data_IF_367347936888
#
_entry.id   IF_367347936888
#
_cell.length_a   1.000
_cell.length_b   1.000
_cell.length_c   1.000
_cell.angle_alpha   90.00
_cell.angle_beta   90.00
_cell.angle_gamma   90.00
#
_symmetry.space_group_name_H-M   'P 1'
#
loop_
_entity.id
_entity.type
_entity.pdbx_description
1 polymer ?
#
# COMPACT_ATOMS: atom_id res chain seq x y z
N UNK A 1 24.09 25.39 -1.80
CA UNK A 1 23.12 26.53 -3.20
C UNK A 1 22.83 24.97 -4.11
N UNK A 2 23.69 24.04 -4.20
CA UNK A 2 23.15 23.39 -5.30
C UNK A 2 22.20 22.01 -5.03
N UNK A 3 21.98 21.88 -3.86
CA UNK A 3 20.20 21.45 -3.25
C UNK A 3 19.59 21.64 -3.65
N UNK A 4 19.37 23.23 -3.84
CA UNK A 4 17.87 23.65 -4.61
C UNK A 4 17.87 23.98 -5.96
N UNK A 5 18.93 23.55 -6.24
CA UNK A 5 18.95 23.84 -8.43
C UNK A 5 18.55 21.96 -9.14
N UNK A 6 18.75 21.15 -8.15
CA UNK A 6 18.14 19.26 -8.42
C UNK A 6 16.77 19.53 -8.38
N UNK A 7 16.07 20.20 -6.94
CA UNK A 7 14.51 19.64 -6.85
C UNK A 7 13.95 21.37 -8.13
N UNK A 8 14.21 22.12 -8.67
CA UNK A 8 13.84 23.46 -9.76
C UNK A 8 13.74 22.52 -10.88
N UNK A 9 14.48 21.90 -11.36
CA UNK A 9 14.69 21.16 -12.51
C UNK A 9 13.07 19.72 -12.92
N UNK A 10 12.66 19.27 -11.07
CA UNK A 10 11.81 18.49 -11.54
C UNK A 10 10.51 19.15 -12.00
N UNK A 11 9.85 20.20 -12.23
CA UNK A 11 8.75 21.17 -11.98
C UNK A 11 8.59 21.40 -13.67
N UNK A 12 9.27 21.61 -14.91
CA UNK A 12 9.08 21.79 -16.25
C UNK A 12 9.10 21.10 -17.29
N UNK A 13 9.24 19.55 -17.31
CA UNK A 13 9.16 18.50 -18.01
C UNK A 13 7.51 17.99 -18.57
N UNK A 14 6.17 18.45 -17.22
CA UNK A 14 5.15 17.36 -17.36
C UNK A 14 4.30 17.93 -18.00
N UNK A 15 4.44 18.99 -19.31
CA UNK A 15 3.51 19.49 -20.75
C UNK A 15 3.03 18.81 -21.41
N UNK A 16 3.45 17.94 -22.09
CA UNK A 16 3.77 17.54 -23.12
C UNK A 16 3.46 15.97 -23.79
N UNK A 17 2.40 15.03 -22.59
CA UNK A 17 1.78 14.07 -22.95
C UNK A 17 0.16 13.72 -22.78
N UNK A 18 -0.47 15.02 -23.48
CA UNK A 18 -1.97 14.42 -23.75
C UNK A 18 -2.42 14.09 -24.65
N UNK A 19 -2.32 12.82 -24.82
CA UNK A 19 -3.21 12.31 -26.22
C UNK A 19 -2.95 10.99 -26.77
N UNK A 20 -2.90 9.89 -25.86
CA UNK A 20 -2.79 8.68 -26.39
C UNK A 20 -4.17 8.00 -25.36
N UNK A 21 -4.87 7.30 -25.94
CA UNK A 21 -5.40 5.81 -26.11
C UNK A 21 -6.49 5.65 -24.64
N UNK A 22 -7.69 5.96 -24.89
CA UNK A 22 -8.77 5.24 -24.55
C UNK A 22 -9.50 3.68 -24.71
N UNK A 23 -8.67 3.99 -26.19
CA UNK A 23 -9.50 2.51 -27.07
C UNK A 23 -8.82 1.13 -26.93
N UNK A 24 -7.52 1.57 -26.94
CA UNK A 24 -6.50 0.23 -26.31
C UNK A 24 -6.07 -0.14 -25.45
N UNK A 25 -7.29 0.41 -23.69
CA UNK A 25 -7.32 -0.20 -22.69
C UNK A 25 -8.51 -1.16 -22.54
N UNK A 26 -9.16 -0.83 -23.45
CA UNK A 26 -10.66 -2.12 -23.02
C UNK A 26 -9.78 -3.62 -23.90
N UNK A 27 -8.92 -3.11 -25.31
CA UNK A 27 -8.69 -4.58 -26.13
C UNK A 27 -7.72 -5.02 -25.37
N UNK A 28 -6.85 -4.63 -24.85
CA UNK A 28 -5.86 -5.34 -23.60
C UNK A 28 -6.38 -5.53 -22.72
N UNK A 29 -7.79 -5.37 -21.61
CA UNK A 29 -8.22 -6.06 -20.68
C UNK A 29 -9.15 -7.16 -20.97
N UNK A 30 -10.17 -7.57 -22.41
CA UNK A 30 -10.17 -8.80 -22.62
C UNK A 30 -9.43 -9.88 -23.19
N UNK A 31 -8.29 -9.33 -23.49
CA UNK A 31 -6.84 -10.40 -23.69
C UNK A 31 -6.83 -10.50 -22.24
N UNK A 32 -6.45 -9.91 -20.92
CA UNK A 32 -6.16 -9.82 -19.84
C UNK A 32 -6.91 -10.87 -19.36
N UNK A 33 -8.39 -10.52 -18.91
CA UNK A 33 -9.54 -11.61 -18.78
C UNK A 33 -9.03 -13.13 -19.31
N UNK A 34 -8.66 -13.17 -20.04
CA UNK A 34 -8.65 -14.97 -20.85
C UNK A 34 -7.57 -15.40 -20.25
N UNK A 35 -6.04 -14.70 -20.18
CA UNK A 35 -4.66 -14.76 -19.15
C UNK A 35 -4.87 -15.50 -18.01
N UNK A 36 -5.76 -14.63 -17.02
CA UNK A 36 -6.05 -14.82 -15.82
C UNK A 36 -6.62 -15.98 -15.59
N UNK A 37 -7.97 -16.23 -16.37
CA UNK A 37 -8.61 -17.80 -16.69
C UNK A 37 -7.64 -18.91 -17.30
N UNK A 38 -6.93 -18.95 -18.03
CA UNK A 38 -5.71 -19.51 -18.81
C UNK A 38 -5.05 -20.04 -17.48
N UNK A 39 -4.58 -19.44 -16.82
CA UNK A 39 -3.50 -19.39 -15.08
C UNK A 39 -3.68 -19.84 -14.57
N UNK A 40 -5.23 -19.73 -14.51
CA UNK A 40 -5.61 -20.48 -13.07
C UNK A 40 -6.40 -22.13 -13.58
N UNK A 41 -5.89 -22.10 -14.73
CA UNK A 41 -6.24 -23.75 -15.60
C UNK A 41 -4.25 -24.58 -16.12
N UNK A 42 -3.61 -23.96 -16.00
CA UNK A 42 -2.37 -24.38 -16.20
C UNK A 42 -1.91 -24.45 -14.80
N UNK A 43 -2.28 -23.60 -13.93
CA UNK A 43 -1.21 -23.57 -12.69
C UNK A 43 -1.81 -25.04 -11.97
N UNK A 44 -2.34 -26.07 -12.70
CA UNK A 44 -2.53 -27.58 -12.19
C UNK A 44 -1.85 -28.66 -13.18
N UNK A 45 -0.74 -27.88 -13.59
CA UNK A 45 0.44 -28.88 -14.67
C UNK A 45 1.64 -28.00 -14.31
N UNK A 46 2.97 -28.29 -14.03
CA UNK A 46 4.22 -28.48 -14.42
C UNK A 46 4.93 -26.75 -13.34
N UNK A 47 5.38 -27.29 -12.48
CA UNK A 47 6.23 -26.72 -12.01
C UNK A 47 6.48 -27.01 -10.02
N UNK A 48 6.86 -28.54 -10.23
CA UNK A 48 8.11 -29.32 -9.20
C UNK A 48 9.10 -29.11 -9.48
N UNK A 49 10.00 -28.19 -8.64
CA UNK A 49 11.04 -28.27 -7.84
C UNK A 49 11.70 -27.00 -7.34
N UNK A 50 10.99 -25.85 -6.70
CA UNK A 50 11.62 -25.75 -5.21
C UNK A 50 11.13 -25.66 -4.13
N UNK A 51 11.48 -25.85 -2.98
CA UNK A 51 11.12 -25.72 -1.60
C UNK A 51 9.15 -26.01 -1.34
N UNK A 52 8.76 -27.70 -1.28
CA UNK A 52 7.82 -27.72 -0.81
C UNK A 52 7.16 -26.69 0.72
N UNK A 53 5.96 -26.07 0.30
CA UNK A 53 4.97 -25.59 0.86
C UNK A 53 3.94 -26.11 0.33
N UNK A 54 3.70 -27.73 0.53
CA UNK A 54 2.39 -27.83 0.61
C UNK A 54 1.05 -26.83 1.53
N UNK A 55 0.34 -26.63 0.43
CA UNK A 55 -0.82 -25.32 1.04
C UNK A 55 -1.82 -26.56 2.24
N UNK A 56 -1.30 -26.58 3.49
CA UNK A 56 -2.25 -27.48 4.38
C UNK A 56 -2.38 -25.61 5.14
N UNK A 57 -3.69 -25.40 5.16
CA UNK A 57 -4.50 -24.32 5.86
C UNK A 57 -4.03 -24.90 7.41
N UNK A 58 -3.71 -24.30 8.61
CA UNK A 58 -3.52 -24.35 9.29
C UNK A 58 -4.67 -25.08 10.09
N UNK A 59 -5.15 -25.85 10.67
CA UNK A 59 -6.26 -26.82 11.42
C UNK A 59 -7.16 -26.05 11.98
N UNK A 60 -8.57 -26.03 11.18
CA UNK A 60 -9.64 -24.87 11.78
C UNK A 60 -9.21 -23.48 11.92
N UNK A 61 -8.80 -22.87 10.46
CA UNK A 61 -8.62 -21.88 9.69
C UNK A 61 -9.86 -22.24 8.06
N UNK A 62 -10.79 -21.71 7.99
CA UNK A 62 -11.08 -21.60 6.53
C UNK A 62 -10.79 -20.86 5.52
N UNK A 63 -10.98 -21.54 4.36
CA UNK A 63 -10.65 -20.53 3.53
C UNK A 63 -11.88 -19.05 2.94
N UNK A 64 -12.52 -19.74 3.44
CA UNK A 64 -13.62 -18.13 3.45
C UNK A 64 -13.37 -16.90 4.35
N UNK A 65 -12.53 -17.93 5.66
CA UNK A 65 -12.36 -16.62 6.80
C UNK A 65 -11.08 -15.81 5.88
N UNK A 66 -10.33 -16.95 5.10
CA UNK A 66 -8.96 -16.04 4.58
C UNK A 66 -9.15 -15.19 3.50
N UNK A 67 -10.35 -15.54 2.50
CA UNK A 67 -10.91 -14.44 1.56
C UNK A 67 -11.53 -13.48 2.12
N UNK A 68 -12.38 -13.26 3.17
CA UNK A 68 -13.02 -12.30 3.43
C UNK A 68 -11.74 -11.79 4.91
N UNK A 69 -11.04 -11.76 4.82
CA UNK A 69 -9.76 -11.43 5.72
C UNK A 69 -10.21 -11.14 7.47
N UNK A 70 -10.62 -12.65 7.80
CA UNK A 70 -11.35 -12.50 9.11
C UNK A 70 -10.32 -12.89 10.06
N UNK A 71 -10.44 -11.96 11.28
CA UNK A 71 -9.86 -13.15 12.59
C UNK A 71 -10.10 -13.26 13.64
N UNK A 72 -9.98 -14.97 13.94
CA UNK A 72 -10.51 -15.48 15.38
C UNK A 72 -10.55 -14.65 16.63
N UNK A 73 -11.29 -15.34 17.28
CA UNK A 73 -10.45 -14.86 19.19
C UNK A 73 -9.30 -16.08 19.31
N UNK A 74 -9.38 -16.83 19.21
CA UNK A 74 -8.32 -17.64 19.54
C UNK A 74 -7.19 -17.70 19.00
N UNK A 75 -6.18 -17.46 19.87
CA UNK A 75 -5.03 -16.74 19.78
C UNK A 75 -3.99 -17.54 18.55
N UNK A 76 -3.89 -19.00 18.99
CA UNK A 76 -3.19 -19.94 17.98
C UNK A 76 -3.54 -20.07 16.69
N UNK A 77 -4.83 -19.51 16.13
CA UNK A 77 -5.34 -19.78 15.00
C UNK A 77 -5.42 -18.15 14.42
N UNK A 78 -5.69 -16.90 15.33
CA UNK A 78 -5.44 -15.80 14.69
C UNK A 78 -3.99 -15.68 14.55
N UNK A 79 -2.63 -15.80 15.08
CA UNK A 79 -1.42 -15.78 14.51
C UNK A 79 -1.38 -16.54 13.28
N UNK A 80 -1.90 -18.04 13.01
CA UNK A 80 -1.75 -17.94 11.83
C UNK A 80 -2.77 -18.00 10.53
N UNK A 81 -4.10 -17.07 11.21
CA UNK A 81 -4.11 -16.33 9.87
C UNK A 81 -4.09 -15.24 9.54
N UNK A 82 -3.26 -14.32 10.54
CA UNK A 82 -2.29 -13.17 10.60
C UNK A 82 -0.88 -13.33 9.10
N UNK A 83 -0.82 -14.51 9.55
CA UNK A 83 0.61 -15.02 8.32
C UNK A 83 -0.37 -15.12 7.10
N UNK A 84 -1.42 -16.34 6.91
CA UNK A 84 -1.79 -16.57 5.78
C UNK A 84 -2.61 -15.79 5.07
N UNK A 85 -2.81 -14.25 5.42
CA UNK A 85 -3.74 -13.29 4.97
C UNK A 85 -2.30 -12.51 4.23
N UNK A 86 -1.02 -12.46 4.91
CA UNK A 86 -0.21 -11.75 4.55
C UNK A 86 0.58 -12.51 3.60
N UNK A 87 1.07 -14.06 3.72
CA UNK A 87 1.64 -14.94 2.43
C UNK A 87 0.81 -14.54 0.86
N UNK A 88 -0.87 -14.75 1.19
CA UNK A 88 -1.34 -14.54 0.37
C UNK A 88 -1.36 -13.50 -0.54
N UNK A 89 -1.25 -12.36 0.14
CA UNK A 89 -1.08 -10.65 -0.45
C UNK A 89 0.27 -10.97 -1.04
N UNK A 90 1.58 -11.38 -0.47
CA UNK A 90 2.67 -11.81 -1.11
C UNK A 90 2.73 -12.17 -2.66
N UNK A 91 1.96 -13.51 -2.17
CA UNK A 91 2.26 -14.58 -3.93
C UNK A 91 0.80 -12.97 -5.00
N UNK A 92 0.26 -12.37 -4.92
CA UNK A 92 -0.41 -11.73 -5.84
C UNK A 92 0.42 -10.74 -5.97
N UNK A 93 1.07 -10.40 -5.85
CA UNK A 93 2.41 -8.91 -5.98
C UNK A 93 2.21 -9.09 -7.61
N UNK A 94 3.00 -9.52 -8.13
CA UNK A 94 3.53 -9.47 -9.76
C UNK A 94 2.32 -9.57 -10.23
N UNK A 95 1.18 -10.51 -10.26
CA UNK A 95 -0.33 -10.36 -11.05
C UNK A 95 -0.72 -8.41 -10.33
N UNK A 96 -0.41 -8.52 -9.60
CA UNK A 96 -1.52 -6.73 -9.35
C UNK A 96 -0.35 -5.65 -9.62
N UNK A 97 1.01 -5.98 -9.30
CA UNK A 97 2.01 -4.58 -10.60
C UNK A 97 1.84 -4.60 -12.07
N UNK A 98 1.90 -6.08 -12.92
CA UNK A 98 1.31 -6.16 -14.18
C UNK A 98 -0.20 -5.14 -14.44
N UNK A 99 -1.01 -5.76 -13.83
CA UNK A 99 -2.04 -5.09 -13.80
C UNK A 99 -2.42 -3.87 -13.40
N UNK A 100 -1.37 -3.45 -12.65
CA UNK A 100 -1.14 -1.69 -12.46
C UNK A 100 -0.43 -1.00 -13.60
N UNK A 101 0.30 -1.51 -14.39
CA UNK A 101 0.98 -0.94 -14.82
C UNK A 101 2.53 -0.88 -14.38
N UNK A 102 2.65 -1.05 -13.18
CA UNK A 102 3.97 -0.28 -12.63
C UNK A 102 5.59 -1.58 -12.63
N UNK A 103 4.75 -2.54 -13.03
CA UNK A 103 5.81 -3.39 -13.22
C UNK A 103 6.38 -2.93 -14.18
N UNK A 104 6.79 -2.32 -15.11
CA UNK A 104 7.74 -1.51 -16.59
C UNK A 104 8.17 -0.12 -16.40
N UNK A 105 7.49 0.10 -15.51
CA UNK A 105 8.00 1.55 -15.19
C UNK A 105 9.45 1.58 -14.46
N UNK A 106 10.33 2.43 -15.48
CA UNK A 106 12.04 2.81 -14.82
C UNK A 106 11.98 3.86 -14.17
N UNK A 107 11.09 4.86 -15.06
CA UNK A 107 11.02 6.55 -14.63
C UNK A 107 10.38 6.87 -12.75
N UNK A 108 10.41 7.43 -12.71
CA UNK A 108 9.47 7.88 -11.18
C UNK A 108 8.59 8.29 -11.96
N UNK A 109 6.66 7.78 -11.15
CA UNK A 109 5.90 8.48 -11.21
C UNK A 109 5.40 8.35 -10.12
N UNK A 110 4.23 9.01 -10.47
CA UNK A 110 3.00 8.90 -8.91
C UNK A 110 1.56 9.08 -9.83
N UNK A 111 0.72 8.04 -9.52
CA UNK A 111 -0.48 8.17 -9.82
C UNK A 111 -1.47 7.84 -8.82
N UNK A 112 -2.93 7.95 -8.92
CA UNK A 112 -4.14 8.03 -8.70
C UNK A 112 -5.11 7.99 -9.69
N UNK A 113 -5.59 6.18 -9.61
CA UNK A 113 -6.80 6.20 -10.70
C UNK A 113 -7.89 5.26 -10.38
N UNK A 114 -9.12 5.87 -10.07
CA UNK A 114 -10.61 4.94 -10.24
C UNK A 114 -10.63 3.78 -11.01
N UNK A 115 -10.85 2.57 -10.61
CA UNK A 115 -11.39 1.91 -11.41
C UNK A 115 -12.60 0.58 -10.30
N UNK A 116 -12.94 -0.03 -11.53
CA UNK A 116 -14.46 -0.97 -10.56
C UNK A 116 -14.08 -2.57 -11.47
N UNK A 117 -14.44 -3.47 -10.07
CA UNK A 117 -14.01 -4.65 -10.38
C UNK A 117 -15.10 -5.53 -11.21
N UNK A 118 -15.05 -6.21 -12.03
CA UNK A 118 -16.25 -7.13 -12.90
C UNK A 118 -17.66 -7.53 -11.50
N UNK A 119 -18.30 -7.32 -11.68
CA UNK A 119 -19.22 -7.29 -10.69
C UNK A 119 -19.45 -6.87 -9.80
N UNK A 120 -18.68 -6.23 -8.83
CA UNK A 120 -18.55 -5.74 -8.58
C UNK A 120 -18.88 -3.92 -8.31
N UNK A 121 -20.61 -3.35 -7.42
CA UNK A 121 -21.08 -1.98 -6.99
C UNK A 121 -20.07 -1.41 -6.63
N UNK A 122 -18.92 -1.56 -6.45
CA UNK A 122 -18.10 -0.68 -5.28
C UNK A 122 -16.81 -0.02 -6.48
N UNK A 123 -16.59 1.13 -6.18
CA UNK A 123 -15.42 1.53 -6.60
C UNK A 123 -14.20 1.59 -5.89
N UNK A 124 -13.01 1.44 -6.51
CA UNK A 124 -11.44 1.35 -6.22
C UNK A 124 -11.03 2.08 -6.44
N UNK A 125 -9.93 2.94 -5.66
CA UNK A 125 -8.72 3.59 -5.87
C UNK A 125 -7.32 3.04 -5.78
N UNK A 126 -6.56 3.18 -6.98
CA UNK A 126 -5.29 2.15 -7.16
C UNK A 126 -4.17 3.42 -7.04
N UNK A 127 -3.71 3.61 -5.91
CA UNK A 127 -2.37 4.46 -5.77
C UNK A 127 -1.15 4.16 -6.42
N UNK A 128 -0.50 4.75 -7.36
CA UNK A 128 0.96 4.10 -7.63
C UNK A 128 2.40 4.87 -6.98
N UNK A 129 2.99 4.26 -6.78
CA UNK A 129 4.52 5.39 -6.77
C UNK A 129 5.69 4.19 -7.23
N UNK A 130 6.62 4.83 -8.38
CA UNK A 130 7.99 4.38 -8.64
C UNK A 130 8.81 5.53 -8.34
N UNK A 131 9.92 5.47 -7.60
CA UNK A 131 11.14 6.47 -7.55
C UNK A 131 12.08 5.73 -7.46
N UNK A 132 12.87 6.14 -8.23
CA UNK A 132 14.41 5.90 -7.59
C UNK A 132 15.20 6.63 -6.42
N UNK A 133 15.56 6.12 -5.55
CA UNK A 133 16.45 7.15 -4.48
C UNK A 133 17.46 6.68 -4.72
N UNK A 134 18.27 7.62 -4.37
CA UNK A 134 20.21 7.71 -3.90
C UNK A 134 20.51 7.28 -2.97
N UNK A 135 19.93 5.71 -2.58
CA UNK A 135 20.65 4.87 -1.17
C UNK A 135 19.89 3.32 -1.59
N UNK A 136 21.04 2.70 -0.98
CA UNK A 136 21.15 1.54 -1.55
C UNK A 136 19.72 0.70 -0.93
N UNK A 137 19.23 -0.39 -1.28
CA UNK A 137 17.92 -0.74 -1.20
C UNK A 137 17.61 -1.34 0.16
N UNK A 138 18.62 -2.09 0.85
CA UNK A 138 18.56 -2.57 2.13
C UNK A 138 18.47 -1.34 2.86
N UNK A 139 18.82 -0.29 2.97
CA UNK A 139 18.88 0.77 3.87
C UNK A 139 17.44 1.58 3.74
N UNK A 140 16.90 1.57 2.73
CA UNK A 140 15.78 2.02 2.17
C UNK A 140 14.62 1.05 2.98
N UNK A 141 14.67 0.23 2.53
CA UNK A 141 13.90 -1.13 2.82
C UNK A 141 13.35 -0.85 4.47
N UNK A 142 14.81 -1.23 5.21
CA UNK A 142 14.61 -1.81 6.95
C UNK A 142 14.34 0.03 7.54
N UNK A 143 14.63 1.42 6.54
CA UNK A 143 14.12 2.50 7.42
C UNK A 143 12.81 2.42 7.11
N UNK A 144 11.88 1.61 6.00
CA UNK A 144 10.34 1.61 5.97
C UNK A 144 9.85 0.72 6.99
N UNK A 145 10.64 -0.41 7.48
CA UNK A 145 9.80 -1.42 8.00
C UNK A 145 10.40 -0.65 9.20
N UNK A 146 11.06 0.02 10.23
CA UNK A 146 11.55 0.60 11.19
C UNK A 146 9.93 1.82 11.30
N UNK A 147 9.53 2.18 10.80
CA UNK A 147 8.67 3.54 10.32
C UNK A 147 7.21 3.07 10.57
N UNK A 148 7.24 0.92 10.05
CA UNK A 148 5.45 0.33 10.63
C UNK A 148 5.99 -0.03 11.90
N UNK A 149 6.98 -0.77 12.52
CA UNK A 149 7.05 -0.71 13.97
C UNK A 149 7.22 0.10 15.04
N UNK A 150 7.46 1.22 14.55
CA UNK A 150 7.75 2.53 15.84
C UNK A 150 6.12 2.46 15.98
N UNK A 151 5.52 3.42 17.47
CA UNK A 151 5.02 4.30 17.72
C UNK A 151 5.57 5.33 16.90
N UNK A 152 4.86 5.49 16.04
CA UNK A 152 5.46 6.43 15.33
C UNK A 152 5.73 8.28 16.82
N UNK A 153 6.19 8.51 16.88
CA UNK A 153 6.06 9.55 17.80
C UNK A 153 5.31 10.55 17.81
N UNK A 154 4.15 10.71 16.50
CA UNK A 154 3.65 11.40 15.98
C UNK A 154 2.42 11.61 16.82
N UNK A 155 1.78 12.30 17.15
CA UNK A 155 0.64 12.53 18.03
C UNK A 155 -0.61 11.97 17.24
N UNK A 156 -0.94 11.18 17.03
CA UNK A 156 -2.25 10.68 16.84
C UNK A 156 -3.53 11.78 17.07
N UNK A 157 -4.20 12.24 15.96
CA UNK A 157 -5.78 12.94 16.45
C UNK A 157 -6.01 12.38 17.73
N UNK A 158 -6.87 13.10 18.53
CA UNK A 158 -7.60 13.08 19.90
C UNK A 158 -8.43 12.17 19.86
N UNK A 159 -8.98 11.66 18.38
CA UNK A 159 -10.36 10.94 17.86
C UNK A 159 -9.46 9.87 17.63
N UNK A 160 -8.37 9.56 17.53
CA UNK A 160 -7.38 7.87 17.59
C UNK A 160 -7.40 7.00 18.57
N UNK A 161 -7.14 5.51 18.22
CA UNK A 161 -6.67 4.51 19.42
C UNK A 161 -6.05 3.60 18.56
N UNK A 162 -5.16 3.59 18.63
CA UNK A 162 -4.35 2.82 18.37
C UNK A 162 -3.55 1.27 19.28
N UNK A 163 -3.41 0.61 18.63
CA UNK A 163 -2.72 -0.80 19.24
C UNK A 163 -2.02 -1.64 18.33
N UNK A 164 -0.83 -2.08 18.60
CA UNK A 164 -0.04 -2.50 17.92
C UNK A 164 0.51 -4.18 18.16
N UNK A 165 0.05 -5.35 17.74
CA UNK A 165 0.64 -6.53 18.23
C UNK A 165 1.68 -6.64 17.32
N UNK A 166 2.98 -6.64 18.07
CA UNK A 166 4.23 -7.90 17.28
C UNK A 166 3.99 -8.89 17.50
N UNK A 167 3.90 -9.50 16.02
CA UNK A 167 3.38 -11.07 16.28
C UNK A 167 5.26 -11.85 15.92
N UNK A 168 6.25 -11.31 15.65
CA UNK A 168 7.16 -11.72 15.57
C UNK A 168 8.26 -10.43 14.76
N UNK A 169 9.46 -10.65 14.50
CA UNK A 169 10.37 -10.21 13.78
C UNK A 169 10.31 -8.99 12.68
N UNK A 170 9.07 -9.79 11.65
CA UNK A 170 9.01 -9.87 10.41
C UNK A 170 7.25 -9.09 10.20
N UNK A 171 6.44 -9.66 11.10
CA UNK A 171 4.90 -9.43 11.15
C UNK A 171 4.34 -8.41 12.11
N UNK A 172 3.57 -7.66 11.93
CA UNK A 172 2.24 -7.03 13.16
C UNK A 172 1.34 -7.24 12.61
N UNK A 173 0.38 -6.81 13.58
CA UNK A 173 -0.78 -6.40 13.71
C UNK A 173 -0.94 -5.06 14.33
N UNK A 174 -1.92 -3.86 13.81
CA UNK A 174 -2.35 -2.95 14.33
C UNK A 174 -3.81 -2.62 14.08
N UNK A 175 -4.30 -2.88 15.66
CA UNK A 175 -5.36 -2.11 15.51
C UNK A 175 -5.90 -0.34 15.92
N UNK A 176 -6.13 -0.19 14.74
CA UNK A 176 -6.04 1.32 14.20
C UNK A 176 -7.79 1.62 14.62
N UNK A 177 -8.21 2.41 15.01
CA UNK A 177 -9.25 3.43 14.83
C UNK A 177 -9.87 4.52 15.37
N UNK A 178 -10.58 5.42 14.20
CA UNK A 178 -10.71 7.16 14.54
C UNK A 178 -12.00 7.51 14.31
N UNK A 179 -12.63 8.29 15.25
CA UNK A 179 -14.21 8.71 15.11
C UNK A 179 -13.85 9.69 13.85
N UNK A 180 -14.85 9.67 12.97
CA UNK A 180 -14.60 10.82 11.63
C UNK A 180 -16.24 11.16 11.89
N UNK A 181 -16.68 12.75 12.59
CA UNK A 181 -17.82 13.27 12.32
C UNK A 181 -18.28 11.80 13.61
N UNK A 182 -19.21 10.99 13.48
CA UNK A 182 -20.12 10.57 14.42
C UNK A 182 -19.87 8.76 14.01
N UNK A 183 -19.54 8.56 12.88
CA UNK A 183 -18.84 6.74 12.72
C UNK A 183 -17.07 6.85 12.94
N UNK A 184 -17.37 5.33 13.84
CA UNK A 184 -15.97 4.95 14.07
C UNK A 184 -15.94 4.42 12.59
N UNK A 185 -14.56 4.72 11.98
CA UNK A 185 -13.89 4.37 11.05
C UNK A 185 -12.40 2.89 11.97
N UNK A 186 -12.78 1.66 11.21
CA UNK A 186 -11.83 0.77 11.86
C UNK A 186 -10.79 0.27 10.64
N UNK A 187 -9.07 0.78 10.76
CA UNK A 187 -8.20 0.52 9.44
C UNK A 187 -7.08 -0.69 10.35
N UNK A 188 -7.63 -1.83 11.12
CA UNK A 188 -7.19 -2.49 11.11
C UNK A 188 -6.00 -3.48 10.00
N UNK A 189 -4.94 -3.44 10.78
CA UNK A 189 -3.76 -3.39 9.27
C UNK A 189 -2.78 -4.56 9.77
N UNK A 190 -2.87 -6.28 9.21
CA UNK A 190 -1.35 -6.66 9.10
C UNK A 190 -0.52 -6.34 7.79
N UNK A 191 0.37 -6.00 8.55
CA UNK A 191 2.00 -5.90 7.84
C UNK A 191 3.16 -6.69 7.92
N UNK A 192 3.88 -7.51 6.86
CA UNK A 192 4.37 -8.28 7.17
C UNK A 192 5.78 -7.95 5.84
N UNK A 193 7.20 -8.12 6.23
CA UNK A 193 8.15 -8.02 5.84
C UNK A 193 8.94 -9.01 5.13
N UNK A 194 9.34 -8.97 3.87
CA UNK A 194 9.74 -10.25 3.75
C UNK A 194 11.12 -10.14 2.90
N UNK A 195 12.29 -9.86 3.95
CA UNK A 195 13.38 -9.47 3.37
C UNK A 195 14.42 -10.69 2.77
N UNK A 196 14.86 -10.44 2.21
CA UNK A 196 15.85 -11.41 1.01
C UNK A 196 15.68 -11.64 -0.37
N UNK A 197 17.16 -12.25 -1.40
CA UNK A 197 16.62 -12.34 -2.43
C UNK A 197 17.28 -11.04 -3.03
N UNK A 198 16.60 -10.67 -4.46
CA UNK A 198 16.83 -9.72 -5.14
C UNK A 198 15.69 -8.35 -4.66
N UNK A 199 14.80 -8.21 -3.93
CA UNK A 199 14.23 -7.11 -3.00
C UNK A 199 13.47 -7.62 -1.87
N UNK A 200 13.15 -6.37 -1.51
CA UNK A 200 12.95 -6.30 0.11
C UNK A 200 11.00 -5.57 -0.10
N UNK A 201 10.36 -6.42 0.52
CA UNK A 201 8.46 -6.62 0.07
C UNK A 201 8.28 -6.23 1.56
N UNK A 202 7.71 -5.44 1.20
CA UNK A 202 6.33 -4.98 2.98
C UNK A 202 4.97 -5.44 2.10
N UNK A 203 3.99 -6.03 2.90
CA UNK A 203 2.77 -6.30 2.61
C UNK A 203 1.86 -5.73 3.23
N UNK A 204 1.01 -5.48 3.05
CA UNK A 204 -0.08 -4.68 3.86
C UNK A 204 -1.71 -4.97 3.31
N UNK A 205 -2.37 -5.27 4.85
CA UNK A 205 -3.81 -6.07 4.55
C UNK A 205 -4.62 -5.32 5.36
N UNK A 206 -5.61 -4.96 5.50
CA UNK A 206 -6.49 -4.96 6.06
C UNK A 206 -7.52 -5.80 6.66
N UNK A 207 -8.10 -5.99 7.66
CA UNK A 207 -8.46 -7.19 8.01
C UNK A 207 -9.91 -6.72 8.20
N UNK A 208 -10.80 -7.03 7.64
CA UNK A 208 -12.36 -6.58 7.41
C UNK A 208 -13.39 -7.07 8.72
N UNK A 209 -13.06 -8.22 9.35
CA UNK A 209 -13.35 -8.62 10.66
C UNK A 209 -12.29 -8.90 11.70
N UNK A 210 -12.92 -8.89 12.97
CA UNK A 210 -11.78 -8.76 14.27
C UNK A 210 -12.53 -9.57 15.20
N UNK A 211 -13.19 -10.53 15.67
CA UNK A 211 -14.04 -11.40 16.82
C UNK A 211 -13.10 -10.41 18.13
N UNK A 212 -12.07 -10.30 18.26
CA UNK A 212 -12.04 -9.21 19.68
C UNK A 212 -12.36 -8.06 19.89
N UNK A 213 -12.56 -7.38 18.93
CA UNK A 213 -13.18 -6.27 18.49
C UNK A 213 -14.59 -6.20 19.06
N UNK A 214 -15.00 -5.09 19.87
CA UNK A 214 -16.34 -4.55 20.47
C UNK A 214 -16.53 -3.64 20.97
N UNK A 215 -17.06 -2.40 20.09
CA UNK A 215 -18.33 -3.40 19.47
C UNK A 215 -17.95 -4.01 17.82
N UNK A 216 -19.17 -4.71 17.33
CA UNK A 216 -18.27 -5.61 16.22
C UNK A 216 -17.96 -4.22 14.88
N UNK A 217 -16.42 -4.26 14.25
CA UNK A 217 -16.27 -3.79 13.13
C UNK A 217 -17.09 -3.04 12.20
N UNK A 218 -18.29 -4.36 11.74
CA UNK A 218 -19.23 -4.18 10.95
C UNK A 218 -20.58 -2.69 11.54
N UNK A 219 -20.55 -2.10 12.68
CA UNK A 219 -21.10 -1.20 13.03
C UNK A 219 -20.02 0.45 13.13
N UNK A 220 -19.59 0.26 12.88
CA UNK A 220 -18.48 1.08 11.75
C UNK A 220 -18.36 1.30 10.41
N UNK A 221 -17.30 2.39 9.63
CA UNK A 221 -16.70 2.06 8.86
C UNK A 221 -15.32 1.32 8.70
N UNK A 222 -15.34 -0.09 7.76
CA UNK A 222 -14.42 -0.85 8.03
C UNK A 222 -13.72 0.00 6.48
N UNK A 223 -12.44 0.39 6.30
CA UNK A 223 -11.59 0.07 5.44
C UNK A 223 -11.04 -1.33 4.73
N UNK A 224 -10.84 -1.24 3.61
CA UNK A 224 -10.83 -2.15 2.61
C UNK A 224 -9.62 -1.76 1.46
N UNK A 225 -8.41 -2.04 2.61
CA UNK A 225 -7.30 -1.81 1.86
C UNK A 225 -6.01 -2.51 1.68
N UNK A 226 -5.44 -3.13 0.56
CA UNK A 226 -4.17 -3.95 0.24
C UNK A 226 -3.11 -3.19 -0.45
N UNK A 227 -1.92 -3.55 -0.31
CA UNK A 227 -0.79 -2.64 -0.82
C UNK A 227 0.57 -3.63 -0.56
N UNK A 228 1.70 -2.82 -1.73
CA UNK A 228 3.10 -3.74 -1.42
C UNK A 228 4.36 -2.71 -1.39
N UNK A 229 4.67 -2.05 -0.88
CA UNK A 229 6.37 -1.92 -0.69
C UNK A 229 7.18 -2.27 -0.84
N UNK A 230 7.57 -1.83 -2.16
CA UNK A 230 8.48 -3.11 -2.58
C UNK A 230 10.02 -2.00 -2.77
N UNK A 231 11.34 -2.58 -2.52
CA UNK A 231 12.53 -1.81 -2.45
C UNK A 231 13.46 -2.89 -3.28
N UNK A 232 13.89 -2.67 -4.58
CA UNK A 232 15.15 -3.42 -5.58
C UNK A 232 16.15 -2.65 -5.32
N UNK A 233 17.26 -2.95 -6.08
CA UNK A 233 18.51 -2.30 -6.70
C UNK A 233 18.13 -1.46 -7.63
N UNK A 234 18.52 -0.36 -7.91
CA UNK A 234 18.81 0.25 -9.23
C UNK A 234 19.54 -0.68 -10.11
N UNK A 235 18.56 -0.83 -11.45
CA UNK A 235 19.33 -2.10 -12.87
C UNK A 235 20.66 -1.83 -12.88
N UNK A 236 21.23 -0.45 -13.44
CA UNK A 236 22.26 0.32 -13.27
C UNK A 236 23.39 0.56 -12.40
N UNK A 237 22.89 0.83 -10.87
CA UNK A 237 23.90 1.55 -9.80
C UNK A 237 23.34 1.01 -8.19
N UNK A 238 24.09 0.09 -8.12
CA UNK A 238 23.99 -0.47 -7.13
C UNK A 238 23.99 0.47 -5.47
N UNK A 239 24.34 1.81 -5.64
CA UNK A 239 24.19 2.62 -4.83
C UNK A 239 22.89 3.43 -4.34
N UNK A 240 21.86 3.47 -5.58
CA UNK A 240 20.50 3.54 -5.89
C UNK A 240 19.77 2.12 -5.41
N UNK A 241 18.04 2.65 -5.54
CA UNK A 241 17.09 1.80 -5.38
C UNK A 241 16.14 2.30 -6.15
N UNK A 242 15.11 1.38 -6.55
CA UNK A 242 13.96 1.76 -7.04
C UNK A 242 12.82 1.04 -5.70
N UNK A 243 12.27 2.17 -5.90
CA UNK A 243 10.90 1.76 -4.45
C UNK A 243 9.56 1.85 -5.62
N UNK A 244 8.60 1.08 -4.79
CA UNK A 244 7.30 0.39 -5.93
C UNK A 244 6.36 0.57 -4.33
N UNK A 245 5.45 1.75 -4.62
CA UNK A 245 4.37 1.63 -4.27
C UNK A 245 3.12 1.32 -4.69
N UNK A 246 2.50 0.17 -4.12
CA UNK A 246 1.04 -0.06 -5.03
C UNK A 246 0.23 -0.26 -3.88
N UNK A 247 -0.84 0.48 -3.53
CA UNK A 247 -1.81 0.54 -2.87
C UNK A 247 -3.32 0.67 -3.73
N UNK A 248 -4.35 -0.06 -3.38
CA UNK A 248 -5.43 -0.19 -3.41
C UNK A 248 -6.34 -0.23 -2.52
N UNK A 249 -7.31 0.78 -2.25
CA UNK A 249 -8.82 1.20 -1.54
C UNK A 249 -10.09 0.98 -1.87
N UNK A 250 -10.84 0.48 -1.36
CA UNK A 250 -12.15 0.19 -1.75
C UNK A 250 -12.50 1.62 -1.36
N UNK A 251 -13.51 2.47 -1.76
CA UNK A 251 -14.69 3.18 -1.68
C UNK A 251 -15.54 3.44 -1.37
N UNK A 252 -16.10 3.36 -0.18
CA UNK A 252 -17.40 3.27 0.38
C UNK A 252 -18.56 3.55 -0.56
N UNK A 253 -19.64 2.93 -1.01
CA UNK A 253 -21.07 3.21 -1.28
C UNK A 253 -21.00 4.92 -0.70
N UNK A 254 -20.69 5.65 -1.47
CA UNK A 254 -21.20 7.40 -0.80
C UNK A 254 -22.67 7.03 -1.00
N UNK A 255 -23.25 7.70 0.53
CA UNK A 255 -24.54 8.16 0.46
C UNK A 255 -24.66 9.45 -0.41
N UNK A 256 -25.19 9.29 -1.44
CA UNK A 256 -25.38 10.50 -1.94
C UNK A 256 -25.40 11.72 -1.17
N UNK A 257 -24.66 12.54 -0.48
CA UNK A 257 -25.29 14.05 0.50
C UNK A 257 -25.56 14.75 -0.76
N UNK A 258 -26.95 15.35 -0.76
CA UNK A 258 -27.77 16.52 -1.84
C UNK A 258 -26.51 17.85 -1.41
N UNK A 259 -25.37 17.51 -1.47
CA UNK A 259 -24.33 19.04 -1.08
C UNK A 259 -23.95 19.50 -2.21
N UNK A 260 -24.53 20.21 -3.05
CA UNK A 260 -24.44 20.95 -4.80
C UNK A 260 -23.29 21.18 -4.67
N UNK A 261 -22.43 20.27 -5.90
CA UNK A 261 -21.94 20.35 -7.16
C UNK A 261 -20.28 19.74 -6.74
N UNK A 262 -20.18 19.15 -5.64
CA UNK A 262 -18.63 18.39 -5.22
C UNK A 262 -18.96 16.94 -4.93
N UNK A 263 -18.43 16.33 -6.17
CA UNK A 263 -17.77 14.74 -6.38
C UNK A 263 -17.39 13.89 -5.54
N UNK A 264 -17.84 13.30 -4.85
CA UNK A 264 -16.71 12.34 -3.60
C UNK A 264 -16.20 11.66 -4.59
N UNK A 265 -16.16 11.26 -5.23
CA UNK A 265 -15.17 10.54 -5.71
C UNK A 265 -13.84 11.52 -6.13
N UNK A 266 -14.09 12.43 -6.77
CA UNK A 266 -12.78 13.16 -7.08
C UNK A 266 -12.44 13.66 -5.97
N UNK A 267 -13.45 14.60 -4.65
CA UNK A 267 -12.60 14.42 -3.83
C UNK A 267 -11.73 13.23 -2.94
N UNK A 268 -11.97 12.01 -3.22
CA UNK A 268 -10.96 11.13 -2.78
C UNK A 268 -10.07 11.00 -3.53
N UNK A 269 -10.12 10.94 -4.92
CA UNK A 269 -8.67 10.93 -5.83
C UNK A 269 -7.66 12.01 -5.18
N UNK A 270 -8.34 13.28 -5.07
CA UNK A 270 -7.68 14.69 -4.60
C UNK A 270 -7.02 14.50 -3.40
N UNK A 271 -7.34 13.84 -2.58
CA UNK A 271 -6.64 13.86 -1.32
C UNK A 271 -5.82 12.43 -1.52
N UNK A 272 -6.01 11.45 -1.88
CA UNK A 272 -5.28 10.02 -2.41
C UNK A 272 -3.97 10.99 -3.20
N UNK A 273 -4.31 11.79 -4.05
CA UNK A 273 -2.90 12.34 -4.78
C UNK A 273 -1.80 13.67 -3.57
N UNK A 274 -2.80 13.74 -2.57
CA UNK A 274 -1.93 14.61 -1.76
C UNK A 274 -0.51 13.49 -0.77
N UNK A 275 -1.62 12.67 -1.00
CA UNK A 275 -0.36 11.62 -0.56
C UNK A 275 0.59 11.49 -1.49
N UNK A 276 2.32 12.26 -1.34
CA UNK A 276 2.66 11.99 -3.00
C UNK A 276 4.22 12.19 -1.99
N UNK A 277 5.26 11.10 -2.30
CA UNK A 277 6.31 10.88 -1.68
C UNK A 277 7.16 11.99 -2.71
N UNK A 278 7.01 12.24 -3.89
CA UNK A 278 7.40 13.38 -4.27
C UNK A 278 7.47 14.99 -4.53
N UNK A 279 5.99 15.21 -4.43
CA UNK A 279 5.64 16.60 -3.92
C UNK A 279 5.31 16.58 -2.68
N UNK A 280 4.68 17.85 -2.16
CA UNK A 280 3.93 18.37 -1.33
C UNK A 280 2.47 18.63 -1.60
N UNK A 281 1.79 18.11 -1.28
CA UNK A 281 0.89 18.88 -1.67
C UNK A 281 -0.41 18.64 -0.32
N UNK A 282 -1.17 19.89 -0.24
CA UNK A 282 -2.00 20.42 1.03
C UNK A 282 -3.33 19.87 0.27
N UNK A 283 -3.71 18.63 0.25
CA UNK A 283 -5.36 18.71 0.32
C UNK A 283 -5.68 19.14 1.47
N UNK A 284 -6.97 19.73 1.72
CA UNK A 284 -7.78 19.54 3.38
C UNK A 284 -8.34 18.44 3.34
N UNK A 285 -8.03 17.64 4.57
CA UNK A 285 -8.89 15.88 4.83
C UNK A 285 -10.12 16.32 4.78
N UNK A 286 -10.99 17.40 5.20
CA UNK A 286 -12.09 17.74 5.60
C UNK A 286 -12.69 17.83 4.64
N UNK A 287 -12.34 17.19 3.24
CA UNK A 287 -13.15 16.97 2.30
C UNK A 287 -13.19 15.68 2.21
N UNK A 288 -12.77 14.77 2.60
CA UNK A 288 -12.87 13.15 2.46
C UNK A 288 -14.38 12.65 3.33
N UNK A 289 -15.05 12.55 2.94
CA UNK A 289 -16.61 11.76 3.01
C UNK A 289 -16.86 10.40 3.87
N UNK A 290 -16.13 9.73 3.14
CA UNK A 290 -15.88 8.47 3.99
C UNK A 290 -14.99 8.55 4.91
N UNK A 291 -15.43 7.65 6.25
CA UNK A 291 -14.60 7.72 7.65
C UNK A 291 -13.47 6.68 7.28
N UNK A 292 -13.72 5.44 6.76
CA UNK A 292 -12.91 4.62 6.74
C UNK A 292 -11.40 5.32 5.25
N UNK A 293 -11.86 5.87 4.60
CA UNK A 293 -11.17 6.57 3.50
C UNK A 293 -10.16 7.99 4.27
N UNK A 294 -11.04 8.65 4.93
CA UNK A 294 -10.32 9.42 6.15
C UNK A 294 -9.53 8.91 7.01
N UNK A 295 -9.71 7.76 7.50
CA UNK A 295 -8.62 7.37 8.98
C UNK A 295 -7.66 7.01 8.14
N UNK A 296 -7.71 5.89 7.11
CA UNK A 296 -6.48 5.45 5.85
C UNK A 296 -5.63 6.84 5.35
N UNK A 297 -6.04 8.03 4.94
CA UNK A 297 -5.21 8.66 4.19
C UNK A 297 -4.74 9.58 5.47
N UNK A 298 -5.52 9.83 6.60
CA UNK A 298 -4.53 10.61 7.74
C UNK A 298 -3.35 9.76 8.42
N UNK A 299 -3.30 8.52 8.17
CA UNK A 299 -2.29 7.59 8.39
C UNK A 299 -1.41 7.11 7.37
N UNK A 300 -2.07 7.92 6.49
CA UNK A 300 -0.82 7.48 5.15
C UNK A 300 0.10 8.51 5.11
N UNK A 301 -0.72 9.70 5.30
CA UNK A 301 0.07 11.25 5.60
C UNK A 301 1.35 11.13 6.38
N UNK A 302 0.93 10.76 8.01
CA UNK A 302 1.79 10.77 8.71
C UNK A 302 3.17 9.65 8.50
N UNK A 303 2.62 8.53 7.84
CA UNK A 303 3.82 7.73 7.49
C UNK A 303 4.53 8.29 6.26
N UNK A 304 4.43 9.18 5.44
CA UNK A 304 4.63 9.92 4.50
C UNK A 304 5.29 10.91 5.05
N UNK A 305 5.17 11.61 5.85
CA UNK A 305 5.93 12.39 6.69
C UNK A 305 7.14 11.87 7.52
N UNK A 306 7.01 11.11 8.29
CA UNK A 306 7.97 9.93 8.45
C UNK A 306 8.79 9.44 7.59
N UNK A 307 8.59 9.06 6.49
CA UNK A 307 8.87 8.49 5.76
C UNK A 307 10.42 9.54 4.59
N UNK A 308 9.55 10.35 4.13
CA UNK A 308 10.41 11.56 3.82
C UNK A 308 11.51 12.06 4.55
N UNK A 309 11.57 12.20 5.81
CA UNK A 309 12.28 12.64 6.78
C UNK A 309 13.08 11.13 7.01
N UNK A 310 13.05 10.34 7.20
CA UNK A 310 14.24 8.76 7.17
C UNK A 310 14.52 9.46 5.84
N UNK A 311 14.25 9.13 4.38
CA UNK A 311 14.98 8.99 3.38
C UNK A 311 16.25 9.84 3.37
N UNK A 312 15.86 11.25 3.53
CA UNK A 312 16.62 12.34 3.76
C UNK A 312 18.11 12.42 4.36
N UNK A 313 17.66 11.57 5.78
CA UNK A 313 18.70 11.07 6.64
C UNK A 313 19.80 10.03 6.27
N UNK A 314 18.69 8.75 5.23
CA UNK A 314 19.22 7.80 4.88
C UNK A 314 20.24 8.38 3.88
N UNK A 315 19.87 9.75 3.03
CA UNK A 315 20.72 9.96 1.83
C UNK A 315 21.96 10.62 2.42
N UNK A 316 21.51 11.72 3.45
CA UNK A 316 22.71 12.54 4.12
C UNK A 316 23.86 11.53 4.63
N UNK A 317 23.54 10.57 5.20
CA UNK A 317 24.69 10.10 5.90
C UNK A 317 25.20 8.91 4.67
N UNK A 318 24.53 8.65 3.27
CA UNK A 318 25.67 8.11 2.49
C UNK A 318 26.54 9.20 1.57
N UNK A 319 26.11 10.79 1.31
CA UNK A 319 26.79 11.90 0.99
C UNK A 319 28.02 11.67 2.26
N UNK A 320 28.08 11.78 3.42
CA UNK A 320 28.85 11.86 4.47
C UNK A 320 30.15 10.31 4.54
N UNK A 321 29.29 9.25 4.03
CA UNK A 321 29.89 8.48 4.12
C UNK A 321 31.22 8.05 2.97
N UNK A 322 30.99 8.61 1.67
CA UNK A 322 31.06 8.76 0.62
C UNK A 322 32.89 10.08 0.96
N UNK A 323 32.39 10.97 1.46
CA UNK A 323 33.28 12.00 1.12
C UNK A 323 34.51 11.70 2.44
N UNK A 324 33.88 10.61 3.33
CA UNK A 324 34.99 10.52 4.09
C UNK A 324 35.69 9.39 3.95
N UNK A 325 35.84 8.65 1.92
CA UNK A 325 36.39 7.35 1.76
C UNK A 325 37.41 8.30 0.66
N UNK A 326 37.15 9.36 0.33
CA UNK A 326 37.68 10.46 -0.71
C UNK A 326 38.91 11.20 -0.50
N UNK A 327 39.06 11.24 1.18
CA UNK A 327 40.47 11.54 2.16
C UNK A 327 40.73 10.96 2.94
#
# INVERSE_FOLDING_TARGET
MALKCQLGKWLHDENEQKGFDANMKMKNFERLSTIVLLSSKTSRDKSSRNLGYRHTLPVGLSDEDLQLCRLPKQLSLRISAIHAIADREYRRQNTAFILAGVHDKLNDYSGVAPFTLPNSDRVYLQVQHVMNIDAPYRRVAAACWRIFQGPSNVMHPESATETIDIIDDYTMYERYSQKHKSIMAHVNTVRKYYPGGDQDVIVRRTILDDALVQPPMSEGAVDDTWGWLVVVPHANDRSKCRFIGLLQSAVSPFQRSNTEGRNPLDDAIAALKSISFTQTMDAPMDIIQDPALYASVSRAKLFEKAFKSTLRDVVARKITADSLKLN
#
